data_IF_391306880308
#
_entry.id   IF_391306880308
#
_cell.length_a   1.000
_cell.length_b   1.000
_cell.length_c   1.000
_cell.angle_alpha   90.00
_cell.angle_beta   90.00
_cell.angle_gamma   90.00
#
_symmetry.space_group_name_H-M   'P 1'
#
loop_
_entity.id
_entity.type
_entity.pdbx_description
1 polymer ?
#
# COMPACT_ATOMS: atom_id res chain seq x y z
N UNK A 1 18.46 13.66 18.79
CA UNK A 1 17.06 13.16 19.09
C UNK A 1 16.37 14.69 20.08
N UNK A 2 16.42 15.34 19.53
CA UNK A 2 15.70 16.22 20.28
C UNK A 2 14.37 16.93 19.35
N UNK A 3 13.03 16.39 20.36
CA UNK A 3 12.18 16.74 20.28
C UNK A 3 11.75 18.35 19.84
N UNK A 4 11.86 18.85 18.88
CA UNK A 4 11.40 20.31 18.56
C UNK A 4 9.84 20.28 18.54
N UNK A 5 9.19 20.73 19.96
CA UNK A 5 7.75 21.01 19.52
C UNK A 5 7.28 22.45 19.04
N UNK A 6 8.13 22.74 18.23
CA UNK A 6 7.26 24.18 17.29
C UNK A 6 7.85 23.87 15.48
N UNK A 7 6.29 23.52 14.79
CA UNK A 7 5.88 23.33 13.67
C UNK A 7 6.53 22.02 13.13
N UNK A 8 5.87 21.00 13.74
CA UNK A 8 6.33 19.49 12.42
C UNK A 8 6.62 18.40 13.23
N UNK A 9 7.05 18.15 14.53
CA UNK A 9 8.37 16.95 15.17
C UNK A 9 7.24 15.92 15.24
N UNK A 10 6.48 15.95 16.41
CA UNK A 10 5.77 14.90 16.26
C UNK A 10 4.70 14.16 15.32
N UNK A 11 4.29 15.11 14.35
CA UNK A 11 3.22 14.54 13.57
C UNK A 11 3.79 13.78 12.33
N UNK A 12 5.59 14.36 11.88
CA UNK A 12 5.87 13.49 11.03
C UNK A 12 6.58 12.31 11.34
N UNK A 13 6.09 11.64 12.61
CA UNK A 13 6.27 10.20 13.49
C UNK A 13 5.20 9.75 13.75
N UNK A 14 4.37 9.88 12.98
CA UNK A 14 2.86 9.24 12.84
C UNK A 14 2.88 7.87 11.97
N UNK A 15 2.09 6.64 12.48
CA UNK A 15 2.17 5.69 11.76
C UNK A 15 0.89 5.94 10.52
N UNK A 16 1.03 6.90 9.68
CA UNK A 16 0.11 7.36 9.11
C UNK A 16 0.35 7.10 7.12
N UNK A 17 1.85 6.43 7.30
CA UNK A 17 1.97 5.85 5.73
C UNK A 17 1.58 4.41 5.35
N UNK A 18 1.30 4.61 4.39
CA UNK A 18 0.20 3.44 3.60
C UNK A 18 1.16 2.33 4.03
N UNK A 19 2.31 1.95 3.98
CA UNK A 19 3.11 0.71 4.17
C UNK A 19 3.26 0.29 6.08
N UNK A 20 2.95 1.76 6.62
CA UNK A 20 3.16 1.52 8.35
C UNK A 20 1.77 1.01 8.48
N UNK A 21 0.74 1.24 7.90
CA UNK A 21 -0.55 0.77 8.03
C UNK A 21 -0.90 -0.58 8.15
N UNK A 22 -0.25 -0.93 6.71
CA UNK A 22 -0.11 -2.54 6.39
C UNK A 22 0.41 -2.89 6.66
N UNK A 23 1.54 -2.90 7.53
CA UNK A 23 2.12 -3.70 8.21
C UNK A 23 1.27 -3.75 9.77
N UNK A 24 1.19 -3.24 9.85
CA UNK A 24 0.54 -2.95 11.50
C UNK A 24 -1.19 -4.25 11.24
N UNK A 25 -1.46 -3.95 10.36
CA UNK A 25 -2.67 -4.42 9.42
C UNK A 25 -2.49 -6.40 9.58
N UNK A 26 -1.53 -6.38 8.83
CA UNK A 26 -0.97 -7.65 8.47
C UNK A 26 -0.41 -8.27 9.77
N UNK A 27 0.31 -7.66 10.78
CA UNK A 27 1.10 -7.76 11.77
C UNK A 27 -0.19 -8.61 12.76
N UNK A 28 -1.42 -7.73 12.89
CA UNK A 28 -2.41 -8.25 13.42
C UNK A 28 -3.14 -9.62 12.66
N UNK A 29 -3.47 -9.84 11.69
CA UNK A 29 -3.62 -10.55 11.07
C UNK A 29 -2.69 -12.08 11.10
N UNK A 30 -1.94 -12.16 11.23
CA UNK A 30 -0.43 -12.98 11.42
C UNK A 30 -0.64 -13.34 13.42
N UNK A 31 -0.89 -12.58 14.02
CA UNK A 31 -0.87 -13.33 15.34
C UNK A 31 -2.12 -13.29 15.27
N UNK A 32 -3.58 -12.60 15.61
CA UNK A 32 -4.89 -12.82 15.99
C UNK A 32 -5.20 -14.25 14.65
N UNK A 33 -6.71 -14.57 14.64
CA UNK A 33 -7.64 -14.89 13.94
C UNK A 33 -8.00 -13.69 12.60
N UNK A 34 -7.60 -14.64 11.39
CA UNK A 34 -6.98 -13.56 10.47
C UNK A 34 -8.86 -13.23 10.14
N UNK A 35 -9.19 -11.88 9.09
CA UNK A 35 -10.62 -11.98 9.14
C UNK A 35 -10.04 -11.89 7.60
N UNK A 36 -10.87 -12.13 6.51
CA UNK A 36 -10.96 -12.25 5.45
C UNK A 36 -11.22 -10.63 4.86
N UNK A 37 -12.03 -9.98 5.49
CA UNK A 37 -12.31 -8.84 4.83
C UNK A 37 -11.15 -7.86 5.39
N UNK A 38 -10.24 -8.35 6.30
CA UNK A 38 -9.12 -6.79 6.38
C UNK A 38 -8.01 -7.75 5.40
N UNK A 39 -8.04 -8.76 4.76
CA UNK A 39 -7.33 -9.31 4.28
C UNK A 39 -7.25 -9.17 2.99
N UNK A 40 -8.22 -8.98 2.44
CA UNK A 40 -8.43 -8.19 1.12
C UNK A 40 -7.96 -6.96 1.21
N UNK A 41 -7.83 -6.03 1.93
CA UNK A 41 -7.26 -4.94 1.98
C UNK A 41 -5.40 -5.10 1.63
N UNK A 42 -5.18 -5.65 2.69
CA UNK A 42 -3.98 -5.82 3.38
C UNK A 42 -3.21 -6.69 1.67
N UNK A 43 -3.71 -7.53 0.91
CA UNK A 43 -3.65 -8.24 -0.18
C UNK A 43 -2.90 -6.86 -1.48
N UNK A 44 -4.08 -6.27 -1.61
CA UNK A 44 -3.93 -5.47 -2.20
C UNK A 44 -2.87 -3.93 -1.92
N UNK A 45 -2.78 -4.00 -0.58
CA UNK A 45 -1.88 -3.15 -0.56
C UNK A 45 -0.56 -3.67 -0.19
N UNK A 46 -0.45 -4.73 -0.27
CA UNK A 46 0.66 -5.37 -0.21
C UNK A 46 1.38 -5.67 -1.58
N UNK A 47 0.49 -6.16 -2.32
CA UNK A 47 0.89 -6.17 -3.39
C UNK A 47 1.23 -5.39 -4.42
N UNK A 48 0.08 -4.23 -4.79
CA UNK A 48 0.06 -3.08 -5.44
C UNK A 48 1.21 -1.88 -4.61
N UNK A 49 0.89 -1.68 -3.28
CA UNK A 49 1.56 -0.50 -2.63
C UNK A 49 3.10 -1.09 -2.28
N UNK A 50 3.22 -2.13 -1.76
CA UNK A 50 4.71 -2.15 -0.91
C UNK A 50 5.66 -2.78 -2.05
N UNK A 51 5.00 -3.61 -2.79
CA UNK A 51 6.28 -3.93 -3.76
C UNK A 51 6.79 -2.88 -5.23
N UNK A 52 5.75 -1.78 -5.23
CA UNK A 52 6.55 -0.50 -5.64
C UNK A 52 7.22 0.44 -4.90
N UNK A 53 6.90 0.36 -3.38
CA UNK A 53 7.69 0.43 -2.40
C UNK A 53 9.39 -0.11 -2.19
N UNK A 54 9.65 -1.56 -2.66
CA UNK A 54 10.20 -1.94 -2.42
C UNK A 54 11.57 -1.87 -3.86
N UNK A 55 10.82 -1.45 -5.20
CA UNK A 55 11.53 -1.50 -6.72
C UNK A 55 11.63 0.16 -6.82
N UNK A 56 11.08 1.01 -6.19
CA UNK A 56 11.42 2.46 -5.77
C UNK A 56 11.45 2.87 -4.59
N UNK A 57 12.22 2.16 -3.81
CA UNK A 57 12.37 3.15 -2.19
C UNK A 57 13.02 4.19 -2.11
N UNK A 58 12.06 4.80 -0.75
CA UNK A 58 12.48 5.96 0.01
C UNK A 58 13.23 5.21 0.80
N UNK A 59 14.67 5.62 1.01
CA UNK A 59 15.51 5.44 1.68
C UNK A 59 15.95 6.50 2.85
N UNK A 60 15.91 6.67 4.37
CA UNK A 60 16.25 7.75 4.99
C UNK A 60 17.76 7.63 5.53
N UNK A 61 18.55 6.30 5.38
CA UNK A 61 19.81 6.44 4.79
C UNK A 61 20.24 5.22 4.08
N UNK A 62 21.62 5.08 3.13
CA UNK A 62 22.07 4.36 2.56
C UNK A 62 22.94 2.86 3.19
N UNK A 63 23.10 2.10 2.37
CA UNK A 63 23.61 0.58 2.85
C UNK A 63 25.22 1.75 3.27
N UNK A 64 25.62 0.56 4.43
CA UNK A 64 25.03 0.00 5.17
C UNK A 64 24.40 0.14 6.55
N UNK A 65 23.61 1.01 6.61
CA UNK A 65 22.97 1.53 7.67
C UNK A 65 22.22 1.01 8.01
N UNK A 66 21.73 0.59 9.80
CA UNK A 66 20.86 -0.11 10.41
C UNK A 66 18.98 -0.12 9.34
N UNK A 67 18.65 1.18 8.68
CA UNK A 67 17.53 1.74 8.27
C UNK A 67 17.06 1.15 6.77
N UNK A 68 18.66 0.96 6.00
CA UNK A 68 18.41 0.44 5.34
C UNK A 68 17.79 -0.86 5.23
N UNK A 69 18.37 -1.55 6.23
CA UNK A 69 17.83 -3.43 6.44
C UNK A 69 16.61 -3.08 6.73
N UNK A 70 16.43 -2.42 7.73
CA UNK A 70 15.40 -2.76 8.37
C UNK A 70 14.13 -2.28 7.60
N UNK A 71 13.99 -1.06 6.32
CA UNK A 71 13.28 -1.12 5.38
C UNK A 71 12.96 -2.32 4.51
N UNK A 72 13.91 -3.08 4.13
CA UNK A 72 13.82 -3.92 3.38
C UNK A 72 13.63 -5.07 3.75
N UNK A 73 13.79 -5.74 5.02
CA UNK A 73 13.30 -6.51 5.62
C UNK A 73 11.78 -6.77 6.21
N UNK A 74 11.64 -5.22 6.34
CA UNK A 74 9.85 -4.73 6.83
C UNK A 74 8.96 -5.10 5.25
N UNK A 75 9.60 -4.60 4.60
CA UNK A 75 8.66 -4.20 3.50
C UNK A 75 8.67 -5.82 2.37
N UNK A 76 9.86 -6.42 2.50
CA UNK A 76 9.60 -7.88 2.32
C UNK A 76 9.09 -8.53 3.25
N UNK A 77 9.15 -8.77 4.35
CA UNK A 77 8.17 -9.27 5.28
C UNK A 77 6.54 -9.11 5.13
N UNK A 78 5.95 -8.01 4.63
CA UNK A 78 4.81 -7.58 4.49
C UNK A 78 4.23 -8.45 3.26
N UNK A 79 5.12 -8.01 2.27
CA UNK A 79 5.05 -9.01 0.70
C UNK A 79 4.63 -10.77 0.94
N UNK A 80 5.71 -11.20 1.82
CA UNK A 80 5.64 -12.91 2.16
C UNK A 80 4.64 -12.69 2.94
N UNK A 81 4.23 -11.88 4.19
CA UNK A 81 3.29 -12.65 4.78
C UNK A 81 2.11 -12.38 4.25
N UNK A 82 1.38 -11.28 3.60
CA UNK A 82 0.10 -11.66 2.62
C UNK A 82 0.24 -12.98 1.66
N UNK A 83 1.34 -13.29 0.91
CA UNK A 83 1.52 -14.52 0.61
C UNK A 83 1.45 -15.37 1.22
N UNK A 84 1.76 -15.83 2.09
CA UNK A 84 1.49 -16.65 3.45
C UNK A 84 -0.26 -17.19 3.84
N UNK A 85 -0.76 -15.65 3.75
CA UNK A 85 -2.52 -16.20 4.08
C UNK A 85 -3.05 -16.43 3.23
N UNK A 86 -2.23 -15.77 1.70
CA UNK A 86 -2.81 -16.57 0.78
C UNK A 86 -3.02 -17.95 0.34
N UNK A 87 -1.84 -19.06 0.72
CA UNK A 87 -1.87 -20.21 0.58
C UNK A 87 -1.95 -20.78 2.02
N UNK A 88 -1.75 -20.66 2.98
CA UNK A 88 -2.60 -20.92 3.96
C UNK A 88 -3.76 -21.36 4.23
N UNK A 89 -4.19 -20.33 3.96
CA UNK A 89 -6.08 -20.16 3.87
C UNK A 89 -6.71 -20.50 2.47
N UNK A 90 -6.05 -20.55 1.61
CA UNK A 90 -6.73 -20.57 0.19
C UNK A 90 -7.55 -19.83 -0.14
N UNK A 91 -7.65 -18.25 0.17
CA UNK A 91 -8.09 -17.55 0.00
C UNK A 91 -7.98 -16.94 -1.37
N UNK A 92 -9.20 -16.21 -2.00
CA UNK A 92 -9.21 -15.32 -3.29
C UNK A 92 -9.71 -14.42 -2.98
N UNK A 93 -8.91 -13.46 -3.66
CA UNK A 93 -9.47 -12.00 -4.12
C UNK A 93 -10.74 -12.16 -5.70
N UNK A 94 -11.29 -11.09 -5.22
CA UNK A 94 -12.47 -10.86 -6.40
C UNK A 94 -12.61 -9.56 -6.60
N UNK A 95 -13.33 -8.95 -7.73
CA UNK A 95 -13.67 -7.54 -7.99
C UNK A 95 -14.37 -6.79 -6.89
N UNK A 96 -15.45 -7.53 -6.00
CA UNK A 96 -15.32 -7.13 -4.51
C UNK A 96 -14.38 -6.38 -3.72
N UNK A 97 -13.77 -7.27 -4.14
CA UNK A 97 -12.30 -6.92 -2.98
C UNK A 97 -11.88 -6.02 -3.42
N UNK A 98 -11.41 -5.86 -4.58
CA UNK A 98 -10.58 -4.90 -5.06
C UNK A 98 -11.45 -3.60 -4.89
N UNK A 99 -12.16 -3.54 -5.41
CA UNK A 99 -13.15 -2.20 -4.59
C UNK A 99 -13.39 -2.11 -3.48
N UNK A 100 -13.47 -3.04 -2.40
CA UNK A 100 -13.58 -2.66 -1.10
C UNK A 100 -11.90 -2.12 -0.53
N UNK A 101 -10.71 -2.82 -1.28
CA UNK A 101 -9.57 -2.18 -1.09
C UNK A 101 -8.89 -0.46 -1.35
N UNK A 102 -9.85 -0.81 -2.62
CA UNK A 102 -9.71 0.69 -3.33
C UNK A 102 -10.23 1.59 -1.93
N UNK A 103 -11.61 1.31 -2.24
CA UNK A 103 -12.73 2.39 -1.10
C UNK A 103 -11.20 2.86 0.34
N UNK A 104 -11.18 1.56 0.58
CA UNK A 104 -10.32 2.03 2.11
C UNK A 104 -9.17 2.71 1.64
N UNK A 105 -8.29 2.51 0.71
CA UNK A 105 -7.22 3.60 0.24
C UNK A 105 -7.60 5.10 -0.01
N UNK A 106 -9.02 5.32 -0.15
CA UNK A 106 -9.77 6.55 -0.50
C UNK A 106 -9.59 7.39 1.20
N UNK A 107 -9.79 6.37 1.95
CA UNK A 107 -10.45 6.81 3.26
C UNK A 107 -9.46 7.43 3.74
N UNK A 108 -7.79 6.37 3.70
CA UNK A 108 -6.49 6.60 4.38
C UNK A 108 -6.09 7.73 3.56
N UNK A 109 -6.42 8.17 2.23
CA UNK A 109 -5.60 9.48 1.34
C UNK A 109 -5.97 10.44 1.82
N UNK A 110 -7.72 10.35 2.00
CA UNK A 110 -8.55 11.56 2.49
C UNK A 110 -8.40 12.14 4.16
N UNK A 111 -7.89 11.30 4.51
CA UNK A 111 -7.87 11.30 6.43
C UNK A 111 -6.23 11.81 6.41
N UNK A 112 -5.09 11.44 5.37
CA UNK A 112 -4.08 11.98 5.12
C UNK A 112 -3.51 13.74 4.56
N UNK A 113 -4.78 13.78 3.68
CA UNK A 113 -4.64 14.86 2.65
C UNK A 113 -5.26 16.02 4.21
N UNK A 114 -6.47 15.43 4.87
CA UNK A 114 -6.39 16.46 5.51
C UNK A 114 -5.30 17.01 7.07
N UNK A 115 -4.84 15.74 7.01
CA UNK A 115 -3.61 15.59 8.40
C UNK A 115 -2.29 16.39 8.04
N UNK A 116 -2.22 16.49 6.67
CA UNK A 116 -0.87 16.99 5.94
C UNK A 116 -1.37 18.15 5.61
N UNK A 117 -2.39 18.80 5.74
CA UNK A 117 -2.80 20.23 5.08
C UNK A 117 -2.91 20.86 6.95
N UNK A 118 -3.32 20.51 8.07
CA UNK A 118 -3.84 20.55 9.33
C UNK A 118 -1.83 20.81 9.83
N UNK A 119 -1.27 20.17 9.83
CA UNK A 119 0.22 19.88 11.09
C UNK A 119 1.23 20.05 9.44
N UNK A 120 1.40 20.57 8.72
CA UNK A 120 1.87 20.87 7.41
C UNK A 120 3.07 19.55 7.27
N UNK A 121 2.34 18.30 7.48
CA UNK A 121 3.25 17.26 7.01
C UNK A 121 2.85 16.92 5.52
N UNK A 122 3.44 15.21 4.83
CA UNK A 122 3.30 15.10 3.49
C UNK A 122 3.03 13.63 3.95
N UNK A 123 2.46 13.11 4.29
CA UNK A 123 2.10 11.74 4.50
C UNK A 123 1.57 11.21 2.60
N UNK A 124 1.65 10.03 2.01
CA UNK A 124 1.55 9.49 0.92
C UNK A 124 1.33 10.88 -0.45
N UNK A 125 2.50 11.82 0.08
CA UNK A 125 2.66 13.09 -0.85
C UNK A 125 1.14 13.77 -0.91
N UNK A 126 0.19 13.80 -0.11
CA UNK A 126 -0.83 14.67 -0.05
C UNK A 126 -1.01 15.98 -0.66
N UNK A 127 0.26 16.31 0.23
CA UNK A 127 0.22 18.04 -0.20
C UNK A 127 1.73 18.46 -0.93
N UNK A 128 2.83 17.92 -1.25
CA UNK A 128 3.53 18.33 -2.27
C UNK A 128 4.24 16.49 -2.44
N UNK A 129 4.95 17.05 -4.14
CA UNK A 129 6.20 16.47 -4.45
C UNK A 129 7.13 15.54 -3.38
N UNK A 130 7.50 15.14 -3.36
CA UNK A 130 8.87 14.84 -3.16
C UNK A 130 9.57 15.59 -3.13
N UNK A 131 10.73 15.92 -2.26
CA UNK A 131 11.72 16.41 -2.72
C UNK A 131 13.08 16.38 -3.02
N UNK A 132 12.91 14.25 -3.35
CA UNK A 132 13.86 14.25 -4.57
C UNK A 132 13.27 13.58 -6.12
N UNK A 133 14.13 13.59 -6.45
CA UNK A 133 13.22 13.22 -8.29
C UNK A 133 12.71 11.72 -7.98
N UNK A 134 11.42 11.79 -8.62
CA UNK A 134 10.58 10.58 -8.55
C UNK A 134 9.75 10.26 -9.76
N UNK A 135 9.18 9.24 -9.95
CA UNK A 135 8.19 9.02 -10.86
C UNK A 135 6.84 9.87 -11.04
N UNK A 136 6.41 10.24 -9.38
CA UNK A 136 5.35 11.19 -9.51
C UNK A 136 5.69 13.00 -9.93
N UNK A 137 7.23 13.16 -10.22
CA UNK A 137 7.30 14.07 -10.62
C UNK A 137 7.12 14.52 -12.31
N UNK A 138 6.38 13.51 -12.92
CA UNK A 138 5.82 13.02 -14.49
C UNK A 138 4.58 13.56 -14.59
N UNK A 139 3.79 13.46 -13.42
CA UNK A 139 2.72 13.30 -13.13
C UNK A 139 1.70 14.55 -13.06
N UNK A 140 3.06 15.98 -13.37
CA UNK A 140 2.23 17.41 -13.33
C UNK A 140 1.91 17.99 -12.01
N UNK A 141 1.49 18.88 -12.03
CA UNK A 141 1.41 19.98 -10.71
C UNK A 141 0.23 18.88 -9.31
N UNK A 142 0.23 19.67 -8.76
CA UNK A 142 -0.81 19.68 -7.11
C UNK A 142 -2.36 20.34 -7.55
N UNK A 143 -3.46 19.35 -8.18
CA UNK A 143 -3.54 17.73 -7.17
C UNK A 143 -3.44 16.90 -8.44
N UNK A 144 -3.17 17.42 -9.30
CA UNK A 144 -3.30 16.37 -11.01
C UNK A 144 -2.15 15.04 -10.80
N UNK A 145 -0.99 14.82 -10.27
CA UNK A 145 -0.37 13.70 -9.48
C UNK A 145 -0.94 12.89 -8.84
N UNK A 146 -1.64 13.32 -7.93
CA UNK A 146 -2.57 12.42 -7.14
C UNK A 146 -3.62 11.67 -8.03
N UNK A 147 -4.53 12.19 -8.68
CA UNK A 147 -5.24 11.51 -9.89
C UNK A 147 -4.15 10.71 -10.28
N UNK A 148 -3.28 10.87 -10.69
CA UNK A 148 -2.69 10.24 -12.14
C UNK A 148 -1.75 8.47 -10.89
N UNK A 149 -1.23 9.28 -9.43
CA UNK A 149 -1.16 7.90 -8.70
C UNK A 149 -2.53 7.10 -8.31
N UNK A 150 -3.08 7.62 -8.04
CA UNK A 150 -4.92 6.58 -7.93
C UNK A 150 -4.97 5.99 -9.05
N UNK A 151 -4.83 6.38 -10.39
CA UNK A 151 -5.19 5.68 -11.61
C UNK A 151 -4.43 4.41 -11.56
N UNK A 152 -2.64 4.87 -11.78
CA UNK A 152 -1.81 3.71 -11.15
C UNK A 152 -1.68 2.91 -10.27
N UNK A 153 -2.78 3.24 -9.03
CA UNK A 153 -2.97 2.25 -8.20
C UNK A 153 -4.25 1.60 -8.58
N UNK A 154 -5.15 1.79 -9.06
CA UNK A 154 -6.19 0.84 -9.52
C UNK A 154 -5.33 -0.20 -10.42
N UNK A 155 -4.79 0.56 -11.86
CA UNK A 155 -4.48 -0.39 -12.42
C UNK A 155 -3.14 -1.64 -12.05
N UNK A 156 -2.36 -1.39 -10.75
CA UNK A 156 -1.82 -1.90 -9.95
C UNK A 156 -2.42 -3.16 -9.37
N UNK A 157 -3.65 -2.75 -8.69
CA UNK A 157 -4.63 -3.42 -8.09
C UNK A 157 -5.08 -4.51 -9.82
N UNK A 158 -5.99 -4.10 -10.23
CA UNK A 158 -6.13 -4.44 -11.61
C UNK A 158 -5.11 -5.96 -11.75
N UNK A 159 -4.28 -5.21 -11.89
CA UNK A 159 -2.84 -6.68 -12.00
C UNK A 159 -2.66 -7.85 -11.37
N UNK A 160 -2.80 -7.41 -10.39
CA UNK A 160 -2.81 -8.51 -9.24
C UNK A 160 -3.84 -8.77 -8.75
N UNK A 161 -5.50 -8.62 -9.41
CA UNK A 161 -6.69 -9.33 -9.82
C UNK A 161 -6.20 -10.73 -10.66
N UNK A 162 -5.34 -10.34 -11.91
CA UNK A 162 -5.52 -11.01 -12.68
C UNK A 162 -4.95 -12.61 -12.37
N UNK A 163 -4.26 -13.43 -11.60
CA UNK A 163 -3.66 -14.27 -11.44
C UNK A 163 -5.53 -15.28 -10.50
N UNK A 164 -6.25 -14.82 -9.81
CA UNK A 164 -7.44 -15.32 -9.41
C UNK A 164 -7.96 -15.22 -10.31
N UNK A 165 -8.43 -14.44 -11.27
CA UNK A 165 -9.12 -14.43 -12.75
C UNK A 165 -8.90 -15.53 -13.39
N UNK A 166 -8.00 -15.77 -13.75
CA UNK A 166 -7.42 -16.82 -14.70
C UNK A 166 -7.32 -18.20 -14.42
N UNK A 167 -7.27 -18.42 -12.75
CA UNK A 167 -7.58 -19.33 -12.01
C UNK A 167 -9.18 -19.98 -12.19
N UNK A 168 -9.74 -19.16 -11.63
CA UNK A 168 -11.29 -19.00 -11.70
C UNK A 168 -11.96 -19.16 -12.97
N UNK A 169 -11.32 -18.59 -13.86
CA UNK A 169 -12.07 -19.08 -15.34
C UNK A 169 -11.62 -20.68 -16.14
N UNK A 170 -10.17 -20.82 -15.47
CA UNK A 170 -9.90 -22.43 -16.16
C UNK A 170 -10.99 -23.39 -15.00
N UNK A 171 -11.59 -23.33 -13.90
CA UNK A 171 -12.57 -24.26 -13.15
C UNK A 171 -13.52 -23.93 -13.84
N UNK A 172 -14.17 -23.14 -14.68
CA UNK A 172 -15.51 -23.07 -14.98
C UNK A 172 -15.67 -24.02 -16.28
N UNK A 173 -16.57 -25.01 -15.79
CA UNK A 173 -17.08 -26.00 -16.69
C UNK A 173 -17.29 -25.33 -18.38
N UNK A 174 -16.61 -25.77 -19.44
CA UNK A 174 -17.09 -25.20 -20.70
C UNK A 174 -18.57 -25.84 -20.92
N UNK A 175 -19.55 -25.25 -20.52
CA UNK A 175 -20.31 -25.25 -21.49
C UNK A 175 -20.37 -25.44 -23.05
N UNK A 176 -20.95 -26.86 -23.34
CA UNK A 176 -20.92 -26.88 -24.81
C UNK A 176 -21.97 -26.43 -25.95
N UNK A 177 -21.74 -25.49 -25.91
CA UNK A 177 -23.04 -24.61 -27.06
C UNK A 177 -23.69 -26.18 -27.85
N UNK A 178 -24.78 -26.30 -27.32
CA UNK A 178 -25.98 -26.92 -28.29
C UNK A 178 -26.09 -26.64 -29.45
#
# INVERSE_FOLDING_TARGET
>A
YKFNMVGGGWAEYMPFELCTINAYLLGFLLIFRPAYAVFEVVYFFSMAGTVQGIITPRLFAAFPHYLFWEYFITHTGIVLGALVLIFRYNWKVTWLSLWRAFLWLQVIAFFNLVFDFTFEVNYMFMRNLPRVPSVIDYFGQWPWYIFACEAFGLASFIFYLLPFLLINYRNTPKEIPN
#
